data_IF_650523778093
#
_entry.id   IF_650523778093
#
_cell.length_a   1.000
_cell.length_b   1.000
_cell.length_c   1.000
_cell.angle_alpha   90.00
_cell.angle_beta   90.00
_cell.angle_gamma   90.00
#
_symmetry.space_group_name_H-M   'P 1'
#
loop_
_entity.id
_entity.type
_entity.pdbx_description
1 polymer ?
#
# COMPACT_ATOMS: atom_id res chain seq x y z
N UNK A 1 24.12 -4.25 1.19
CA UNK A 1 22.18 -4.52 1.28
C UNK A 1 21.71 -3.28 2.21
N UNK A 2 20.85 -2.51 1.31
CA UNK A 2 20.58 -1.49 2.63
C UNK A 2 19.15 -2.48 3.11
N UNK A 3 19.71 -2.47 4.21
CA UNK A 3 18.51 -3.65 5.05
C UNK A 3 17.45 -2.12 5.13
N UNK A 4 15.98 -2.70 4.30
CA UNK A 4 14.74 -2.09 4.51
C UNK A 4 14.34 -2.43 5.63
N UNK A 5 13.83 -1.83 6.88
CA UNK A 5 13.59 -1.80 8.09
C UNK A 5 11.96 -2.74 7.73
N UNK A 6 11.92 -3.66 9.01
CA UNK A 6 10.65 -4.52 8.56
C UNK A 6 9.61 -3.82 8.72
N UNK A 7 9.39 -2.51 8.83
CA UNK A 7 8.26 -2.27 8.83
C UNK A 7 8.15 -0.87 7.43
N UNK A 8 9.59 -0.34 6.99
CA UNK A 8 9.48 0.27 5.50
C UNK A 8 8.97 -1.21 4.42
N UNK A 9 9.19 -2.65 4.93
CA UNK A 9 9.39 -3.24 3.91
C UNK A 9 7.49 -3.62 3.85
N UNK A 10 7.16 -3.72 5.17
CA UNK A 10 5.62 -3.88 5.16
C UNK A 10 4.39 -2.83 5.00
N UNK A 11 5.16 -1.56 4.58
CA UNK A 11 4.38 -0.18 3.84
C UNK A 11 4.87 -0.48 2.47
N UNK A 12 5.59 -0.63 1.93
CA UNK A 12 6.01 -0.74 0.96
C UNK A 12 5.08 -2.22 0.13
N UNK A 13 5.28 -3.47 0.77
CA UNK A 13 4.28 -4.41 0.58
C UNK A 13 3.13 -3.94 0.58
N UNK A 14 2.48 -3.60 1.81
CA UNK A 14 1.10 -3.27 1.50
C UNK A 14 0.69 -2.45 0.60
N UNK A 15 1.43 -1.17 0.52
CA UNK A 15 1.25 -0.68 -0.86
C UNK A 15 0.79 -1.27 -2.10
N UNK A 16 1.67 -1.86 -2.72
CA UNK A 16 1.56 -2.53 -3.56
C UNK A 16 0.56 -4.20 -3.52
N UNK A 17 0.59 -4.39 -2.87
CA UNK A 17 -0.62 -5.12 -2.56
C UNK A 17 -2.03 -4.79 -2.74
N UNK A 18 -2.45 -3.51 -2.01
CA UNK A 18 -3.33 -2.47 -1.88
C UNK A 18 -3.82 -2.08 -3.49
N UNK A 19 -2.87 -1.15 -4.04
CA UNK A 19 -2.73 -1.28 -5.90
C UNK A 19 -3.42 -2.12 -6.53
N UNK A 20 -2.63 -3.62 -5.82
CA UNK A 20 -2.95 -4.66 -6.83
C UNK A 20 -4.26 -5.84 -6.83
N UNK A 21 -5.30 -5.44 -5.52
CA UNK A 21 -6.66 -5.33 -5.22
C UNK A 21 -7.36 -4.64 -5.90
N UNK A 22 -7.17 -2.92 -6.13
CA UNK A 22 -7.97 -1.89 -6.69
C UNK A 22 -7.72 -1.81 -8.16
N UNK A 23 -7.14 -2.34 -8.34
CA UNK A 23 -6.57 -2.36 -10.22
C UNK A 23 -7.12 -3.71 -10.94
N UNK A 24 -6.68 -4.81 -9.82
CA UNK A 24 -6.64 -6.22 -10.60
C UNK A 24 -8.13 -6.59 -10.60
N UNK A 25 -8.64 -7.60 -11.74
CA UNK A 25 -9.68 -7.98 -12.11
C UNK A 25 -9.59 -9.59 -11.38
N UNK A 26 -8.88 -9.80 -10.21
CA UNK A 26 -9.21 -10.79 -9.12
C UNK A 26 -10.69 -10.34 -8.48
N UNK A 27 -10.98 -9.33 -8.67
CA UNK A 27 -12.32 -8.78 -8.31
C UNK A 27 -13.37 -9.70 -8.87
N UNK A 28 -13.69 -9.63 -10.62
CA UNK A 28 -13.74 -10.44 -11.10
C UNK A 28 -13.84 -11.90 -10.95
N UNK A 29 -12.82 -12.08 -10.78
CA UNK A 29 -12.55 -14.60 -10.41
C UNK A 29 -13.21 -14.77 -9.40
N UNK A 30 -13.16 -13.47 -8.31
CA UNK A 30 -14.10 -13.52 -6.95
C UNK A 30 -15.57 -13.93 -7.45
N UNK A 31 -15.58 -13.13 -8.32
CA UNK A 31 -17.16 -13.26 -8.85
C UNK A 31 -17.51 -14.59 -9.98
N UNK A 32 -16.78 -15.16 -10.11
CA UNK A 32 -17.33 -16.20 -10.93
C UNK A 32 -18.08 -17.72 -10.24
N UNK A 33 -18.25 -17.01 -8.66
CA UNK A 33 -18.96 -18.34 -7.98
C UNK A 33 -20.63 -17.32 -7.58
N UNK A 34 -20.91 -18.56 -8.64
CA UNK A 34 -22.64 -18.08 -8.75
C UNK A 34 -23.39 -18.40 -7.11
N UNK A 35 -23.97 -16.90 -7.48
CA UNK A 35 -24.21 -15.49 -7.70
C UNK A 35 -24.07 -14.25 -7.42
N UNK A 36 -24.15 -13.48 -8.69
CA UNK A 36 -24.06 -12.00 -8.92
C UNK A 36 -25.18 -11.11 -7.88
N UNK A 37 -24.82 -11.55 -6.58
CA UNK A 37 -26.35 -10.89 -5.55
C UNK A 37 -26.02 -9.55 -5.35
N UNK A 38 -24.80 -9.49 -5.31
CA UNK A 38 -24.58 -7.87 -5.16
C UNK A 38 -23.51 -6.75 -6.38
N UNK A 39 -23.33 -8.05 -7.32
CA UNK A 39 -22.87 -7.34 -8.34
C UNK A 39 -21.90 -6.19 -7.99
N UNK A 40 -22.85 -4.43 -8.61
CA UNK A 40 -22.02 -3.16 -8.46
C UNK A 40 -21.94 -2.85 -7.36
N UNK A 41 -23.30 -3.30 -6.40
CA UNK A 41 -22.50 -2.95 -5.35
C UNK A 41 -21.69 -3.75 -4.40
N UNK A 42 -20.99 -4.63 -4.56
CA UNK A 42 -19.74 -5.16 -4.20
C UNK A 42 -18.58 -4.49 -4.61
N UNK A 43 -18.30 -4.55 -6.09
CA UNK A 43 -17.51 -3.50 -6.88
C UNK A 43 -16.96 -2.29 -5.94
N UNK A 44 -18.34 -1.69 -5.59
CA UNK A 44 -18.17 -0.29 -4.85
C UNK A 44 -17.43 -0.96 -3.48
N UNK A 45 -18.74 -1.64 -2.72
CA UNK A 45 -17.92 -1.17 -1.22
C UNK A 45 -16.25 -1.89 -1.20
N UNK A 46 -15.87 -3.05 -1.99
CA UNK A 46 -14.44 -3.65 -2.16
C UNK A 46 -13.64 -2.74 -2.83
N UNK A 47 -14.10 -1.59 -3.34
CA UNK A 47 -12.95 -0.76 -4.53
C UNK A 47 -13.15 0.85 -3.24
N UNK A 48 -13.91 0.70 -2.42
CA UNK A 48 -13.91 1.70 -1.10
C UNK A 48 -13.03 1.26 0.32
N UNK A 49 -13.16 -0.32 -0.01
CA UNK A 49 -12.69 -0.52 1.35
C UNK A 49 -11.09 -0.97 0.68
N UNK A 50 -10.82 -0.86 -0.07
CA UNK A 50 -9.01 -0.48 -0.64
C UNK A 50 -8.52 0.75 -0.79
N UNK A 51 -9.33 1.45 -0.88
CA UNK A 51 -9.25 2.66 -1.10
C UNK A 51 -8.98 3.14 0.03
N UNK A 52 -9.73 3.08 1.28
CA UNK A 52 -9.44 3.49 2.62
C UNK A 52 -8.20 2.42 3.28
N UNK A 53 -8.01 1.21 2.61
CA UNK A 53 -6.82 0.88 3.52
C UNK A 53 -5.80 1.63 3.21
N UNK A 54 -5.45 1.77 1.62
CA UNK A 54 -4.91 2.81 1.02
C UNK A 54 -4.34 3.89 1.84
N UNK A 55 -5.84 4.27 1.78
CA UNK A 55 -5.09 6.30 3.20
C UNK A 55 -5.24 5.73 4.07
N UNK A 56 -5.07 4.83 4.92
CA UNK A 56 -4.76 4.40 5.97
C UNK A 56 -3.02 4.24 6.01
N UNK A 57 -2.75 3.07 5.25
CA UNK A 57 -1.50 2.92 4.90
C UNK A 57 -0.53 4.25 4.60
N UNK A 58 -1.11 5.11 3.95
CA UNK A 58 -0.25 5.90 3.94
C UNK A 58 -0.16 7.32 4.77
N UNK A 59 -1.41 7.10 5.73
CA UNK A 59 -1.24 7.50 7.36
C UNK A 59 -0.02 7.18 7.99
N UNK A 60 0.17 6.12 8.49
CA UNK A 60 0.80 4.96 9.01
C UNK A 60 2.61 5.72 8.43
N UNK A 61 2.48 5.61 6.99
CA UNK A 61 3.84 6.15 6.54
C UNK A 61 4.06 7.29 7.28
N UNK A 62 3.53 8.51 6.31
CA UNK A 62 3.39 9.72 7.28
C UNK A 62 3.69 9.78 8.83
N UNK A 63 2.85 8.98 9.59
CA UNK A 63 2.89 9.17 11.34
C UNK A 63 4.90 8.47 11.66
N UNK A 64 4.87 7.73 10.18
CA UNK A 64 6.26 6.83 10.57
C UNK A 64 7.45 7.60 10.13
N UNK A 65 7.01 8.67 9.76
CA UNK A 65 8.18 9.31 9.03
C UNK A 65 8.86 8.55 7.87
N UNK A 66 8.54 7.72 7.64
CA UNK A 66 8.89 6.53 6.39
C UNK A 66 9.81 6.98 5.42
N UNK A 67 9.44 8.56 4.80
CA UNK A 67 10.40 9.23 4.04
C UNK A 67 11.78 9.81 4.59
N UNK A 68 12.03 10.01 5.66
CA UNK A 68 12.52 10.42 6.16
C UNK A 68 14.60 10.13 6.26
N UNK A 69 15.49 10.44 5.55
CA UNK A 69 16.88 10.36 5.32
C UNK A 69 17.67 9.99 6.66
N UNK A 70 17.66 8.50 6.32
CA UNK A 70 18.86 7.90 7.85
C UNK A 70 19.64 8.74 7.92
N UNK A 71 20.16 8.62 9.12
CA UNK A 71 21.17 9.63 9.43
C UNK A 71 22.66 9.56 9.01
N UNK A 72 22.39 8.60 8.40
CA UNK A 72 23.71 7.78 7.69
C UNK A 72 23.32 8.80 6.40
N UNK A 73 22.42 8.33 5.62
CA UNK A 73 22.20 9.52 4.03
C UNK A 73 22.59 10.99 4.11
N UNK A 74 22.21 11.23 5.65
CA UNK A 74 22.55 12.78 5.99
C UNK A 74 24.29 13.34 6.01
N UNK A 75 24.41 12.52 6.76
CA UNK A 75 26.33 12.34 7.15
C UNK A 75 26.87 12.70 5.81
N UNK A 76 26.57 11.77 5.09
CA UNK A 76 27.50 11.67 3.63
C UNK A 76 27.37 12.26 2.47
N UNK A 77 25.83 13.13 2.52
CA UNK A 77 25.43 14.46 1.73
C UNK A 77 25.81 15.48 2.63
N UNK A 78 25.80 15.74 4.27
CA UNK A 78 26.98 17.36 3.90
C UNK A 78 28.33 17.00 3.92
N UNK A 79 29.02 15.83 3.78
CA UNK A 79 30.29 15.71 3.47
C UNK A 79 31.11 15.36 2.77
N UNK A 80 30.02 15.67 1.23
CA UNK A 80 30.34 16.04 -0.17
C UNK A 80 31.10 17.40 -0.65
N UNK A 81 31.88 18.29 -0.34
CA UNK A 81 32.13 19.58 -0.56
C UNK A 81 31.50 20.04 -2.40
#
# INVERSE_FOLDING_TARGET
MKYLTPLKLSIYGGMIFSFFMLESPIIMLANRIEPMVLGIPFLIVWNLFWWFALTALFLVAYFTNWGSPTPMAENTAKQQP
#
